data_IF_607204332156
#
_entry.id   IF_607204332156
#
_cell.length_a   1.000
_cell.length_b   1.000
_cell.length_c   1.000
_cell.angle_alpha   90.00
_cell.angle_beta   90.00
_cell.angle_gamma   90.00
#
_symmetry.space_group_name_H-M   'P 1'
#
loop_
_entity.id
_entity.type
_entity.pdbx_description
1 polymer ?
#
# COMPACT_ATOMS: atom_id res chain seq x y z
N UNK A 1 13.55 7.92 -16.74
CA UNK A 1 13.97 6.74 -15.79
C UNK A 1 13.69 7.25 -13.92
N UNK A 2 15.25 8.37 -13.58
CA UNK A 2 15.38 8.45 -12.59
C UNK A 2 13.96 9.22 -11.77
N UNK A 3 13.96 10.16 -12.86
CA UNK A 3 12.95 11.10 -12.26
C UNK A 3 11.38 10.54 -12.22
N UNK A 4 10.65 9.63 -13.00
CA UNK A 4 10.08 8.89 -12.70
C UNK A 4 9.67 8.49 -11.57
N UNK A 5 10.60 7.13 -11.15
CA UNK A 5 11.22 6.45 -9.95
C UNK A 5 10.79 7.59 -8.32
N UNK A 6 11.83 8.81 -8.82
CA UNK A 6 11.71 9.52 -7.59
C UNK A 6 10.22 9.96 -7.12
N UNK A 7 9.53 10.70 -8.33
CA UNK A 7 8.14 11.00 -8.45
C UNK A 7 7.24 10.12 -7.75
N UNK A 8 7.32 8.66 -8.07
CA UNK A 8 6.64 7.25 -7.10
C UNK A 8 6.68 7.58 -5.95
N UNK A 9 8.21 7.26 -5.57
CA UNK A 9 8.74 7.32 -4.33
C UNK A 9 8.01 8.45 -3.39
N UNK A 10 8.44 9.77 -3.75
CA UNK A 10 7.48 10.76 -3.50
C UNK A 10 6.21 10.63 -3.44
N UNK A 11 5.22 10.04 -4.40
CA UNK A 11 3.66 10.05 -4.14
C UNK A 11 3.42 8.68 -3.79
N UNK A 12 3.82 7.83 -3.31
CA UNK A 12 3.76 6.49 -1.85
C UNK A 12 4.01 7.16 -1.32
N UNK A 13 5.32 8.13 -0.51
CA UNK A 13 5.48 9.07 0.50
C UNK A 13 4.27 9.22 1.22
N UNK A 14 3.46 10.41 0.60
CA UNK A 14 2.88 10.77 0.62
C UNK A 14 1.91 10.72 0.96
N UNK A 15 1.21 9.74 0.26
CA UNK A 15 -0.53 8.92 0.05
C UNK A 15 -0.20 7.98 0.98
N UNK A 16 0.99 7.36 1.65
CA UNK A 16 1.46 6.66 2.54
C UNK A 16 1.09 7.27 3.97
N UNK A 17 1.09 8.39 4.14
CA UNK A 17 0.83 8.99 5.49
C UNK A 17 2.27 9.66 6.16
N UNK A 18 3.15 9.31 4.73
CA UNK A 18 4.83 9.81 5.42
C UNK A 18 4.63 11.07 5.94
N UNK A 19 4.10 12.33 6.02
CA UNK A 19 3.79 13.73 6.17
C UNK A 19 3.39 13.55 7.12
N UNK A 20 2.09 12.79 7.60
CA UNK A 20 1.86 13.01 9.00
C UNK A 20 2.42 12.31 9.98
N UNK A 21 3.00 11.42 9.72
CA UNK A 21 3.68 10.61 10.55
C UNK A 21 5.23 11.79 11.00
N UNK A 22 5.35 12.84 10.14
CA UNK A 22 6.31 13.82 10.93
C UNK A 22 6.13 14.90 11.12
N UNK A 23 4.67 15.23 11.14
CA UNK A 23 4.15 16.44 11.74
C UNK A 23 3.47 15.97 13.39
N UNK A 24 2.57 15.09 13.05
CA UNK A 24 1.73 14.54 14.31
C UNK A 24 2.70 13.53 15.22
N UNK A 25 3.30 12.92 14.81
CA UNK A 25 4.58 11.90 15.52
C UNK A 25 3.65 11.18 16.48
N UNK A 26 2.65 9.93 15.52
CA UNK A 26 1.17 9.59 16.25
C UNK A 26 2.30 8.17 17.01
N UNK A 27 1.14 7.43 17.84
CA UNK A 27 1.64 6.05 18.33
C UNK A 27 2.06 5.43 17.47
N UNK A 28 2.90 4.36 17.53
CA UNK A 28 3.06 3.16 16.39
C UNK A 28 1.95 2.03 16.92
N UNK A 29 1.15 2.01 18.36
CA UNK A 29 0.25 1.24 18.20
C UNK A 29 -0.46 1.94 19.51
N UNK A 30 -1.60 1.26 19.86
CA UNK A 30 -2.39 1.49 21.09
C UNK A 30 -3.09 -0.08 21.69
N UNK A 31 -2.65 -0.26 23.41
CA UNK A 31 -2.76 -1.21 24.00
C UNK A 31 -4.36 -0.39 24.63
N UNK A 32 -5.81 -0.89 24.21
CA UNK A 32 -7.26 -0.89 25.49
C UNK A 32 -7.38 -2.05 26.01
N UNK A 33 -7.37 -1.69 27.46
CA UNK A 33 -8.04 -2.79 28.39
C UNK A 33 -9.66 -3.67 28.15
N UNK A 34 -10.12 -2.65 27.27
CA UNK A 34 -11.60 -3.58 26.69
C UNK A 34 -11.33 -4.06 25.15
N UNK A 35 -10.68 -3.40 24.50
CA UNK A 35 -10.64 -3.81 23.43
C UNK A 35 -9.32 -4.93 23.05
N UNK A 36 -8.52 -4.62 23.34
CA UNK A 36 -6.80 -5.82 23.39
C UNK A 36 -5.90 -4.57 22.35
N UNK A 37 -4.92 -5.05 21.95
CA UNK A 37 -4.03 -4.64 21.52
C UNK A 37 -4.61 -4.25 19.91
N UNK A 38 -4.08 -2.68 19.73
CA UNK A 38 -4.77 -2.42 18.51
C UNK A 38 -3.50 -2.00 17.17
N UNK A 39 -3.34 -2.59 16.47
CA UNK A 39 -2.14 -2.75 15.25
C UNK A 39 -2.96 -1.58 14.70
N UNK A 40 -4.24 -1.50 13.68
CA UNK A 40 -4.60 -0.40 13.35
C UNK A 40 -5.80 0.71 13.84
N UNK A 41 -5.44 1.98 13.78
CA UNK A 41 -6.25 2.74 14.39
C UNK A 41 -7.71 2.67 13.57
N UNK A 42 -9.16 2.24 14.59
CA UNK A 42 -10.37 2.47 14.31
C UNK A 42 -10.65 3.40 13.82
N UNK A 43 -10.36 5.23 13.59
CA UNK A 43 -11.14 5.95 14.13
C UNK A 43 -10.00 6.61 12.69
N UNK A 44 -11.00 7.22 11.66
CA UNK A 44 -10.32 7.67 10.29
C UNK A 44 -9.39 8.96 10.62
N UNK A 45 -9.91 10.15 11.76
CA UNK A 45 -8.99 11.20 12.12
C UNK A 45 -7.90 11.02 12.74
N UNK A 46 -7.15 9.75 13.01
CA UNK A 46 -6.05 9.96 13.85
C UNK A 46 -5.47 7.94 12.81
N UNK A 47 -4.03 8.34 12.71
CA UNK A 47 -3.31 7.46 11.69
C UNK A 47 -2.01 7.02 13.21
N UNK A 48 -2.52 5.13 13.37
CA UNK A 48 -0.79 5.14 13.66
C UNK A 48 0.35 4.78 12.91
N UNK A 49 1.25 4.89 13.26
CA UNK A 49 2.59 4.44 12.58
C UNK A 49 2.36 3.28 11.99
N UNK A 50 2.15 2.13 12.23
CA UNK A 50 1.47 0.91 11.77
C UNK A 50 1.11 1.35 10.13
N UNK A 51 -0.52 2.01 10.36
CA UNK A 51 -1.27 2.03 9.69
C UNK A 51 -0.32 2.84 8.68
N UNK A 52 0.47 3.39 8.72
CA UNK A 52 1.13 4.65 7.28
C UNK A 52 2.33 3.47 6.44
N UNK A 53 2.88 2.48 7.61
CA UNK A 53 3.89 1.23 7.04
C UNK A 53 2.93 0.63 6.27
N UNK A 54 1.87 0.26 6.71
CA UNK A 54 0.96 -1.11 5.98
C UNK A 54 0.51 -0.36 4.62
N UNK A 55 -0.19 0.59 4.92
CA UNK A 55 -0.59 1.80 3.79
C UNK A 55 0.63 1.88 2.29
N UNK A 56 1.91 2.22 3.02
CA UNK A 56 3.37 2.57 1.76
C UNK A 56 3.19 1.39 1.26
N UNK A 57 3.36 0.17 2.19
CA UNK A 57 3.80 -1.11 1.17
C UNK A 57 2.82 -1.52 0.37
N UNK A 58 1.24 -1.40 0.67
CA UNK A 58 0.76 -1.67 0.05
C UNK A 58 0.71 -0.91 -1.12
N UNK A 59 0.66 0.53 -1.19
CA UNK A 59 0.93 1.28 -2.77
C UNK A 59 1.70 0.94 -3.13
N UNK A 60 3.03 1.08 -2.82
CA UNK A 60 3.89 0.25 -3.73
C UNK A 60 4.00 -0.90 -4.13
N UNK A 61 2.90 -2.23 -3.46
CA UNK A 61 3.36 -3.45 -4.32
C UNK A 61 1.92 -3.02 -5.35
N UNK A 62 1.36 -2.00 -5.27
CA UNK A 62 -0.18 -1.76 -6.07
C UNK A 62 0.99 -1.27 -7.57
N UNK A 63 1.99 -0.55 -7.46
CA UNK A 63 2.21 0.67 -8.23
C UNK A 63 3.40 -0.38 -8.92
N UNK A 64 4.04 -1.48 -8.08
CA UNK A 64 5.07 -2.38 -8.67
C UNK A 64 4.41 -3.83 -9.87
N UNK A 65 2.89 -3.86 -9.02
CA UNK A 65 2.31 -4.67 -9.94
C UNK A 65 1.73 -3.97 -11.59
N UNK A 66 0.92 -3.14 -10.87
CA UNK A 66 0.97 -2.12 -12.75
C UNK A 66 2.10 -2.06 -13.52
N UNK A 67 3.44 -1.48 -12.74
CA UNK A 67 4.43 -1.49 -13.53
C UNK A 67 4.83 -3.12 -14.35
N UNK A 68 4.56 -4.12 -13.74
CA UNK A 68 4.65 -5.56 -14.21
C UNK A 68 3.67 -5.85 -15.28
N UNK A 69 2.35 -5.74 -15.00
CA UNK A 69 1.52 -5.56 -16.12
C UNK A 69 1.59 -4.38 -17.39
N UNK A 70 1.90 -3.22 -17.39
CA UNK A 70 2.58 -2.75 -18.63
C UNK A 70 4.10 -3.44 -18.92
N UNK A 71 5.06 -3.42 -18.30
CA UNK A 71 5.98 -4.37 -18.80
C UNK A 71 5.34 -5.70 -19.71
N UNK A 72 4.56 -6.15 -19.18
CA UNK A 72 4.05 -7.34 -19.92
C UNK A 72 3.77 -7.43 -21.63
N UNK A 73 2.92 -5.83 -21.29
CA UNK A 73 2.77 -6.07 -23.24
C UNK A 73 4.20 -5.81 -24.13
N UNK A 74 5.17 -5.28 -23.10
CA UNK A 74 6.77 -5.04 -24.62
C UNK A 74 7.05 -6.28 -24.74
N UNK A 75 6.83 -7.06 -23.49
CA UNK A 75 7.52 -8.77 -23.93
C UNK A 75 6.88 -9.35 -24.69
N UNK A 76 5.98 -9.07 -25.75
CA UNK A 76 5.30 -9.77 -26.72
C UNK A 76 5.98 -10.67 -27.72
N UNK A 77 7.46 -10.73 -28.07
CA UNK A 77 8.21 -12.01 -28.53
C UNK A 77 8.57 -13.12 -27.84
N UNK A 78 8.49 -12.63 -26.14
CA UNK A 78 8.26 -13.78 -25.17
C UNK A 78 7.18 -14.30 -24.68
N UNK A 79 6.58 -14.97 -25.36
CA UNK A 79 4.80 -14.92 -24.50
C UNK A 79 5.08 -15.50 -23.05
N UNK A 80 5.66 -16.73 -22.83
CA UNK A 80 6.13 -17.41 -21.49
C UNK A 80 6.38 -16.32 -20.44
N UNK A 81 7.31 -15.38 -20.62
CA UNK A 81 8.14 -14.46 -20.12
C UNK A 81 6.77 -13.00 -19.85
N UNK A 82 5.66 -12.82 -20.80
CA UNK A 82 4.86 -11.67 -20.77
C UNK A 82 3.90 -12.13 -19.68
N UNK A 83 3.53 -13.33 -20.27
CA UNK A 83 2.56 -13.90 -19.36
C UNK A 83 2.97 -14.32 -17.85
N UNK A 84 3.98 -14.38 -17.40
CA UNK A 84 3.98 -14.62 -15.98
C UNK A 84 4.25 -13.12 -15.14
N UNK A 85 4.68 -12.34 -15.84
CA UNK A 85 4.38 -10.89 -15.26
C UNK A 85 3.03 -10.20 -15.35
N UNK A 86 2.10 -10.51 -16.13
CA UNK A 86 1.10 -9.92 -16.16
C UNK A 86 0.33 -10.72 -15.17
N UNK A 87 0.67 -12.07 -15.08
CA UNK A 87 0.25 -13.16 -13.74
C UNK A 87 0.42 -12.13 -12.08
N UNK A 88 1.80 -11.61 -11.64
CA UNK A 88 2.69 -11.64 -10.48
C UNK A 88 1.80 -10.40 -10.88
N UNK A 89 1.98 -9.26 -11.76
CA UNK A 89 1.26 -8.02 -11.57
C UNK A 89 -0.04 -7.76 -10.73
N UNK A 90 -1.15 -8.94 -11.58
CA UNK A 90 -2.57 -9.01 -11.48
C UNK A 90 -2.39 -9.48 -9.71
N UNK A 91 -1.78 -10.30 -9.26
CA UNK A 91 -1.80 -10.99 -8.07
C UNK A 91 -1.22 -9.85 -7.34
N UNK A 92 -0.32 -8.98 -7.62
CA UNK A 92 0.08 -7.66 -6.20
C UNK A 92 -0.82 -6.78 -6.55
N UNK A 93 -1.54 -6.23 -7.31
CA UNK A 93 -2.37 -5.32 -7.13
C UNK A 93 -3.56 -5.84 -6.90
N UNK A 94 -4.29 -6.93 -6.81
CA UNK A 94 -5.58 -7.74 -5.99
C UNK A 94 -4.90 -7.48 -4.57
N UNK A 95 -3.83 -8.12 -4.11
CA UNK A 95 -3.40 -8.29 -2.89
C UNK A 95 -3.10 -7.28 -2.27
N UNK A 96 -2.76 -6.31 -3.21
CA UNK A 96 -2.72 -4.06 -2.31
C UNK A 96 -4.03 -4.06 -2.17
N UNK A 97 -5.13 -4.30 -3.45
CA UNK A 97 -6.89 -3.73 -3.43
C UNK A 97 -7.07 -4.35 -2.30
N UNK A 98 -7.34 -5.54 -1.92
CA UNK A 98 -8.35 -6.23 -0.68
C UNK A 98 -8.20 -6.06 0.17
N UNK A 99 -6.55 -6.19 0.54
CA UNK A 99 -6.17 -5.48 1.69
C UNK A 99 -6.70 -4.31 2.22
N UNK A 100 -6.15 -2.90 1.33
CA UNK A 100 -6.75 -1.81 1.58
C UNK A 100 -8.57 -1.91 1.52
N UNK A 101 -9.24 -2.54 1.22
CA UNK A 101 -10.46 -2.55 1.40
C UNK A 101 -10.92 -3.13 2.83
N UNK A 102 -10.05 -4.03 2.95
CA UNK A 102 -10.78 -4.64 4.33
C UNK A 102 -10.26 -3.89 5.40
N UNK A 103 -9.03 -3.05 5.83
CA UNK A 103 -8.88 -2.15 6.41
C UNK A 103 -9.79 -1.03 6.01
N UNK A 104 -10.55 -0.33 5.39
CA UNK A 104 -11.21 0.37 5.12
C UNK A 104 -12.52 0.31 5.60
N UNK A 105 -13.12 -1.01 5.07
CA UNK A 105 -14.03 -1.50 6.44
C UNK A 105 -13.80 -1.42 7.42
N UNK A 106 -12.88 -2.15 8.10
CA UNK A 106 -13.00 -2.00 9.73
C UNK A 106 -12.76 -1.06 10.29
N UNK A 107 -12.27 0.23 9.75
CA UNK A 107 -12.22 1.54 10.21
C UNK A 107 -13.87 2.25 9.93
N UNK A 108 -14.32 2.04 8.91
CA UNK A 108 -15.46 2.58 8.78
C UNK A 108 -16.77 1.64 10.06
N UNK A 109 -16.54 0.33 10.43
CA UNK A 109 -17.31 -0.31 11.16
C UNK A 109 -17.21 -0.33 12.42
N UNK A 110 -16.71 0.71 13.01
CA UNK A 110 -16.92 1.21 14.18
C UNK A 110 -16.77 2.73 14.35
#
# INVERSE_FOLDING_TARGET
>A
MVLAVAALAIAIFLFGGGLYNLVSRPLPSYYSPSIGFLFVNPYLSDQFLWDSLIATTLFALGVIGSLLMYQSTKYASNPRQAYMMLMVGVVLLLIAYISIEAILRQSKGL
#
